data_IF_479728124738
#
_entry.id   IF_479728124738
#
_cell.length_a   1.000
_cell.length_b   1.000
_cell.length_c   1.000
_cell.angle_alpha   90.00
_cell.angle_beta   90.00
_cell.angle_gamma   90.00
#
_symmetry.space_group_name_H-M   'P 1'
#
loop_
_entity.id
_entity.type
_entity.pdbx_description
1 polymer ?
#
# COMPACT_ATOMS: atom_id res chain seq x y z
N UNK A 1 26.18 -16.52 13.76
CA UNK A 1 25.19 -16.80 13.71
C UNK A 1 24.12 -16.40 13.01
N UNK A 2 23.19 -17.32 12.57
CA UNK A 2 22.01 -17.13 11.25
C UNK A 2 21.35 -16.20 11.79
N UNK A 3 21.11 -15.16 10.67
CA UNK A 3 19.92 -14.27 11.06
C UNK A 3 18.87 -14.60 11.91
N UNK A 4 18.12 -14.17 12.53
CA UNK A 4 16.77 -14.66 13.21
C UNK A 4 16.00 -14.28 11.97
N UNK A 5 14.96 -15.28 11.68
CA UNK A 5 13.77 -14.79 10.50
C UNK A 5 12.95 -13.37 11.08
N UNK A 6 11.96 -12.87 10.07
CA UNK A 6 11.06 -11.88 10.80
C UNK A 6 10.28 -12.59 11.19
N UNK A 7 9.38 -11.64 11.52
CA UNK A 7 8.25 -12.01 12.55
C UNK A 7 6.91 -11.97 12.31
N UNK A 8 5.79 -12.43 12.00
CA UNK A 8 4.73 -12.44 12.01
C UNK A 8 3.89 -12.15 12.41
N UNK A 9 3.39 -10.64 13.22
CA UNK A 9 2.34 -10.72 14.17
C UNK A 9 0.93 -10.03 13.94
N UNK A 10 0.12 -11.20 14.31
CA UNK A 10 -1.26 -10.39 14.34
C UNK A 10 -2.28 -10.03 15.38
N UNK A 11 -2.97 -9.05 15.06
CA UNK A 11 -3.93 -7.96 16.78
C UNK A 11 -5.40 -8.21 15.55
N UNK A 12 -6.48 -8.09 16.69
CA UNK A 12 -7.59 -7.66 16.56
C UNK A 12 -8.28 -6.75 17.17
N UNK A 13 -8.30 -5.96 16.04
CA UNK A 13 -9.06 -4.20 16.67
C UNK A 13 -10.63 -4.48 16.97
N UNK A 14 -11.37 -3.35 17.92
CA UNK A 14 -12.33 -3.15 17.94
C UNK A 14 -13.09 -2.33 17.13
N UNK A 15 -12.85 -2.86 15.95
CA UNK A 15 -13.41 -1.98 14.73
C UNK A 15 -14.16 -2.85 13.89
N UNK A 16 -15.00 -2.51 13.37
CA UNK A 16 -16.30 -2.99 11.86
C UNK A 16 -16.45 -4.38 12.42
N UNK A 17 -16.60 -4.54 14.06
CA UNK A 17 -16.74 -6.26 14.35
C UNK A 17 -15.48 -7.53 14.71
N UNK A 18 -14.43 -6.52 14.50
CA UNK A 18 -13.52 -7.09 14.72
C UNK A 18 -12.17 -7.50 13.74
N UNK A 19 -11.78 -5.86 12.92
CA UNK A 19 -10.81 -6.27 12.20
C UNK A 19 -9.47 -6.59 12.40
N UNK A 20 -8.55 -7.68 11.81
CA UNK A 20 -7.50 -7.88 11.94
C UNK A 20 -6.28 -6.97 10.98
N UNK A 21 -5.21 -6.70 11.97
CA UNK A 21 -4.40 -6.40 11.07
C UNK A 21 -2.98 -7.36 11.76
N UNK A 22 -2.13 -7.42 10.01
CA UNK A 22 -1.16 -8.48 10.36
C UNK A 22 0.26 -7.72 10.07
N UNK A 23 1.33 -7.67 10.80
CA UNK A 23 2.70 -7.82 10.55
C UNK A 23 3.80 -8.13 10.54
N UNK A 24 4.30 -8.42 9.13
CA UNK A 24 5.76 -8.77 9.25
C UNK A 24 6.73 -8.13 10.01
N UNK A 25 7.47 -8.17 10.75
CA UNK A 25 8.25 -7.33 11.79
C UNK A 25 10.07 -7.90 11.00
N UNK A 26 10.83 -6.94 10.85
CA UNK A 26 11.93 -7.87 10.57
C UNK A 26 12.71 -7.92 11.90
N UNK A 27 14.08 -9.14 11.68
CA UNK A 27 14.85 -8.93 12.98
C UNK A 27 15.56 -7.69 13.14
N UNK A 28 16.02 -6.38 12.29
CA UNK A 28 16.67 -5.43 13.00
C UNK A 28 15.23 -4.37 12.66
N UNK A 29 15.54 -3.37 13.75
CA UNK A 29 15.15 -2.11 13.50
C UNK A 29 14.22 -1.88 12.61
N UNK A 30 13.15 -1.66 11.87
CA UNK A 30 13.11 -1.18 10.48
C UNK A 30 13.32 0.18 9.95
N UNK A 31 13.95 0.35 9.15
CA UNK A 31 14.37 1.50 8.29
C UNK A 31 13.20 2.42 7.13
N UNK A 32 12.24 1.26 7.22
CA UNK A 32 11.21 1.45 6.35
C UNK A 32 10.23 1.10 7.00
N UNK A 33 8.87 1.64 6.26
CA UNK A 33 7.45 0.80 6.43
C UNK A 33 6.19 0.87 5.33
N UNK A 34 6.15 -0.04 5.13
CA UNK A 34 4.77 -0.35 4.02
C UNK A 34 3.51 -0.63 4.47
N UNK A 35 2.67 0.36 4.55
CA UNK A 35 1.14 -0.12 5.11
C UNK A 35 0.53 -0.54 3.70
N UNK A 36 -0.67 -1.93 4.10
CA UNK A 36 -1.01 -2.79 2.64
C UNK A 36 -2.47 -2.74 3.28
N UNK A 37 -3.18 -2.85 2.09
CA UNK A 37 -4.35 -3.41 2.27
C UNK A 37 -4.62 -4.85 1.77
N UNK A 38 -5.55 -5.70 2.02
CA UNK A 38 -5.53 -7.26 2.05
C UNK A 38 -4.73 -8.01 2.88
N UNK A 39 -4.34 -7.38 3.78
CA UNK A 39 -3.11 -7.60 4.82
C UNK A 39 -3.51 -9.62 5.06
N UNK A 40 -4.73 -9.84 4.81
CA UNK A 40 -5.06 -11.55 5.65
C UNK A 40 -4.33 -12.38 4.17
N UNK A 41 -4.61 -11.96 3.04
CA UNK A 41 -3.95 -12.96 1.31
C UNK A 41 -2.35 -11.87 1.45
N UNK A 42 -2.08 -10.53 1.58
CA UNK A 42 -0.62 -10.45 1.23
C UNK A 42 0.71 -10.36 2.49
N UNK A 43 0.64 -9.92 3.47
CA UNK A 43 1.25 -9.67 4.74
C UNK A 43 2.49 -10.44 4.56
N UNK A 44 1.80 -11.94 4.88
CA UNK A 44 2.75 -13.06 4.54
C UNK A 44 4.12 -13.25 3.53
N UNK A 45 3.23 -13.34 2.44
CA UNK A 45 3.95 -13.10 1.01
C UNK A 45 4.41 -11.79 0.90
N UNK A 46 4.12 -10.79 1.21
CA UNK A 46 5.42 -9.69 0.80
C UNK A 46 6.50 -9.64 1.60
N UNK A 47 6.12 -9.95 2.89
CA UNK A 47 6.99 -10.26 3.77
C UNK A 47 8.04 -11.01 3.71
N UNK A 48 7.49 -12.63 2.96
CA UNK A 48 8.99 -13.51 2.71
C UNK A 48 9.58 -12.38 1.14
N UNK A 49 9.25 -11.89 0.58
CA UNK A 49 9.78 -11.22 -0.73
C UNK A 49 10.63 -9.83 -0.40
N UNK A 50 10.11 -9.10 0.35
CA UNK A 50 10.85 -8.23 1.37
C UNK A 50 12.10 -8.42 1.95
N UNK A 51 12.29 -9.53 3.20
CA UNK A 51 12.85 -10.24 4.07
C UNK A 51 14.18 -10.48 3.02
N UNK A 52 14.37 -10.93 1.66
CA UNK A 52 14.89 -11.52 0.50
C UNK A 52 16.01 -10.37 0.31
N UNK A 53 15.06 -8.76 0.00
CA UNK A 53 15.58 -8.02 -1.10
C UNK A 53 15.96 -6.48 -0.37
N UNK A 54 14.79 -6.56 0.78
CA UNK A 54 15.17 -5.60 1.75
C UNK A 54 14.55 -5.45 3.38
N UNK A 55 15.47 -6.60 3.60
CA UNK A 55 15.06 -6.64 5.12
C UNK A 55 15.48 -6.11 6.32
N UNK A 56 15.52 -4.38 6.26
CA UNK A 56 14.71 -3.57 7.12
C UNK A 56 13.57 -2.69 6.79
N UNK A 57 12.85 -3.49 6.28
CA UNK A 57 11.31 -3.27 5.64
C UNK A 57 10.65 -3.80 6.34
N UNK A 58 9.23 -2.90 7.11
CA UNK A 58 8.12 -3.69 7.85
C UNK A 58 7.30 -3.70 6.70
N UNK A 59 6.36 -4.37 7.13
CA UNK A 59 5.12 -4.81 6.22
C UNK A 59 3.90 -4.77 7.34
N UNK A 60 3.03 -4.24 6.69
CA UNK A 60 1.82 -3.76 7.86
C UNK A 60 0.61 -3.69 6.81
N UNK A 61 -0.37 -4.89 7.07
CA UNK A 61 -1.25 -5.67 6.15
C UNK A 61 -2.91 -5.19 7.15
N UNK A 62 -4.13 -4.33 6.42
CA UNK A 62 -4.87 -4.39 6.93
C UNK A 62 -5.64 -5.29 6.74
N UNK A 63 -6.26 -6.67 7.34
CA UNK A 63 -7.07 -7.18 6.78
C UNK A 63 -8.27 -6.81 5.74
N UNK A 64 -8.85 -6.93 4.81
CA UNK A 64 -9.88 -6.86 4.11
C UNK A 64 -11.25 -7.47 4.63
N UNK A 65 -12.36 -7.11 4.07
CA UNK A 65 -13.50 -7.58 4.01
C UNK A 65 -13.45 -9.35 3.34
N UNK A 66 -14.39 -10.01 3.72
CA UNK A 66 -14.44 -11.02 2.90
C UNK A 66 -15.77 -11.00 2.07
N UNK A 67 -16.45 -10.24 1.85
CA UNK A 67 -18.07 -9.58 0.95
C UNK A 67 -16.79 -8.13 0.23
N UNK A 68 -17.11 -8.76 -0.95
CA UNK A 68 -16.08 -7.95 -2.42
C UNK A 68 -17.39 -6.90 -2.09
N UNK A 69 -18.71 -6.06 -1.95
CA UNK A 69 -19.14 -5.14 -2.21
C UNK A 69 -19.00 -4.47 -0.99
N UNK A 70 -18.68 -4.85 0.04
CA UNK A 70 -17.93 -4.09 1.51
C UNK A 70 -16.83 -3.83 1.28
N UNK A 71 -15.63 -4.44 0.81
CA UNK A 71 -14.59 -3.98 0.62
C UNK A 71 -14.63 -3.11 -0.32
N UNK A 72 -15.37 -3.25 -1.52
CA UNK A 72 -15.36 -1.81 -2.19
C UNK A 72 -15.55 -0.84 -1.55
N UNK A 73 -16.91 -0.96 -1.15
CA UNK A 73 -16.94 0.42 -0.49
C UNK A 73 -16.00 0.80 0.95
N UNK A 74 -15.50 0.21 1.35
CA UNK A 74 -14.54 0.66 2.04
C UNK A 74 -12.90 0.91 1.38
N UNK A 75 -12.48 0.97 0.46
CA UNK A 75 -11.19 1.05 -0.35
C UNK A 75 -11.80 2.09 -1.38
N UNK A 76 -12.64 2.10 -1.15
CA UNK A 76 -12.85 3.49 -2.28
C UNK A 76 -13.65 4.13 -1.92
N UNK A 77 -13.46 6.23 -1.61
CA UNK A 77 -14.62 6.86 -1.29
C UNK A 77 -15.67 7.67 -2.49
N UNK A 78 -15.50 6.31 -3.89
CA UNK A 78 -16.31 6.52 -5.08
C UNK A 78 -17.54 5.66 -4.31
N UNK A 79 -17.39 4.66 -4.42
CA UNK A 79 -18.18 3.77 -3.42
C UNK A 79 -19.56 4.10 -2.58
N UNK A 80 -18.56 4.64 -1.61
CA UNK A 80 -19.04 4.89 -0.17
C UNK A 80 -18.13 5.98 0.78
N UNK A 81 -18.66 7.23 0.75
CA UNK A 81 -17.31 8.36 1.05
C UNK A 81 -17.51 7.69 2.88
N UNK A 82 -18.61 7.53 3.51
CA UNK A 82 -18.43 7.43 5.20
C UNK A 82 -17.99 6.29 5.05
N UNK A 83 -18.11 5.29 4.47
CA UNK A 83 -17.45 3.89 5.32
C UNK A 83 -16.03 3.88 4.46
N UNK A 84 -15.82 4.17 3.29
CA UNK A 84 -14.31 4.67 2.95
C UNK A 84 -13.93 5.49 4.15
N UNK A 85 -14.33 7.00 4.58
CA UNK A 85 -13.95 7.51 5.48
C UNK A 85 -13.19 7.13 7.30
N UNK A 86 -14.75 6.17 7.75
CA UNK A 86 -14.31 5.43 8.41
C UNK A 86 -12.54 3.78 8.86
N UNK A 87 -12.88 3.66 7.38
CA UNK A 87 -11.99 2.99 7.24
C UNK A 87 -10.20 3.72 7.05
N UNK A 88 -10.19 4.71 6.63
CA UNK A 88 -9.22 5.36 6.36
C UNK A 88 -8.69 5.98 7.58
N UNK A 89 -9.70 6.36 8.77
CA UNK A 89 -9.19 6.89 10.23
C UNK A 89 -8.81 5.57 10.50
N UNK A 90 -9.33 4.18 10.67
CA UNK A 90 -8.43 3.27 11.30
C UNK A 90 -6.98 2.39 10.49
N UNK A 91 -7.04 2.93 9.35
CA UNK A 91 -5.65 2.75 8.73
C UNK A 91 -5.01 3.79 9.12
N UNK A 92 -5.08 5.09 9.71
CA UNK A 92 -4.18 6.27 9.57
C UNK A 92 -3.62 6.72 10.81
N UNK A 93 -4.93 5.94 11.82
CA UNK A 93 -5.04 6.57 13.19
C UNK A 93 -4.53 5.00 13.93
N UNK A 94 -5.38 4.50 14.18
CA UNK A 94 -5.35 3.14 15.11
C UNK A 94 -4.00 2.25 14.70
N UNK A 95 -4.03 1.66 13.48
CA UNK A 95 -3.28 1.34 12.72
C UNK A 95 -1.85 1.54 12.92
N UNK A 96 -1.53 2.55 12.37
CA UNK A 96 0.06 3.50 12.79
C UNK A 96 0.14 3.38 13.95
N UNK A 97 -0.63 3.98 15.35
CA UNK A 97 -0.22 3.78 16.64
C UNK A 97 0.09 2.51 17.48
N UNK A 98 -0.36 1.44 17.00
CA UNK A 98 -0.44 -0.05 17.03
C UNK A 98 1.30 -0.46 16.92
N UNK A 99 1.75 0.39 15.10
CA UNK A 99 2.53 -0.52 14.85
C UNK A 99 4.17 0.24 15.60
N UNK A 100 3.56 2.01 15.96
CA UNK A 100 4.70 2.61 16.85
C UNK A 100 4.68 2.00 17.82
N UNK A 101 4.12 1.28 18.88
CA UNK A 101 3.99 0.81 20.23
C UNK A 101 4.33 -0.37 20.07
N UNK A 102 4.68 -1.37 18.97
CA UNK A 102 4.85 -2.73 18.68
C UNK A 102 6.35 -2.48 18.28
N UNK A 103 6.61 -1.93 17.70
CA UNK A 103 8.08 -1.89 17.12
C UNK A 103 9.28 -0.97 18.00
N UNK A 104 8.17 0.16 18.23
CA UNK A 104 9.13 1.25 19.26
C UNK A 104 9.59 2.04 17.99
N UNK A 105 9.26 2.83 16.62
CA UNK A 105 9.82 3.14 15.48
C UNK A 105 8.71 4.12 14.84
N UNK A 106 8.86 5.32 15.20
CA UNK A 106 7.84 6.17 14.26
C UNK A 106 8.78 6.39 12.97
N UNK A 107 8.09 6.21 11.91
CA UNK A 107 9.43 6.59 10.85
C UNK A 107 8.80 7.50 10.19
N UNK A 108 9.26 9.21 9.70
CA UNK A 108 8.99 9.99 8.88
C UNK A 108 8.25 9.76 7.17
N UNK A 109 7.16 10.48 6.92
CA UNK A 109 6.74 10.22 5.48
C UNK A 109 7.68 9.75 5.02
N UNK A 110 9.33 9.76 4.56
CA UNK A 110 9.68 9.75 3.13
C UNK A 110 10.50 8.20 3.44
N UNK A 111 10.39 7.21 4.83
CA UNK A 111 10.13 6.05 4.99
C UNK A 111 9.14 5.33 5.17
N UNK A 112 7.55 5.80 4.77
CA UNK A 112 6.86 5.40 4.84
C UNK A 112 5.73 5.40 4.04
N UNK A 113 5.31 4.23 2.76
CA UNK A 113 4.78 3.98 1.70
C UNK A 113 3.17 3.39 2.46
N UNK A 114 2.28 3.14 1.40
CA UNK A 114 1.05 2.49 1.41
C UNK A 114 1.23 1.80 -0.33
N UNK A 115 0.58 0.47 0.16
CA UNK A 115 0.81 -0.39 -1.25
C UNK A 115 -0.38 -0.94 -0.69
N UNK A 116 -0.68 -1.52 -2.34
CA UNK A 116 -2.39 -1.60 -2.87
C UNK A 116 -1.75 -2.63 -4.03
N UNK A 117 -2.65 -3.30 -4.75
CA UNK A 117 -2.86 -4.05 -5.92
C UNK A 117 -4.37 -4.12 -5.91
N UNK A 118 -5.48 -4.01 -7.31
CA UNK A 118 -6.20 -3.93 -7.51
C UNK A 118 -7.33 -2.74 -7.08
N UNK A 119 -8.16 -3.21 -6.50
CA UNK A 119 -9.46 -1.69 -5.70
C UNK A 119 -8.36 -1.43 -4.43
N UNK A 120 -7.76 -2.50 -3.98
CA UNK A 120 -6.67 -2.02 -3.23
C UNK A 120 -5.43 -0.63 -3.50
N UNK A 121 -4.82 -0.75 -4.97
CA UNK A 121 -4.50 0.08 -5.53
C UNK A 121 -5.61 1.75 -5.50
N UNK A 122 -6.80 1.61 -5.78
CA UNK A 122 -7.15 2.56 -5.19
C UNK A 122 -7.16 3.21 -3.84
N UNK A 123 -7.22 2.22 -2.87
CA UNK A 123 -6.98 2.48 -1.51
C UNK A 123 -5.64 3.50 -1.75
N UNK A 124 -4.59 2.78 -1.67
CA UNK A 124 -3.40 2.97 -1.51
C UNK A 124 -3.13 4.21 -2.39
N UNK A 125 -3.82 4.87 -3.57
CA UNK A 125 -3.40 6.18 -3.85
C UNK A 125 -4.51 6.68 -3.57
N UNK A 126 -5.81 6.92 -3.08
CA UNK A 126 -6.77 7.28 -2.01
C UNK A 126 -6.02 8.07 -0.93
N UNK A 127 -5.64 7.05 0.30
CA UNK A 127 -4.82 7.15 1.39
C UNK A 127 -3.90 8.01 1.31
N UNK A 128 -2.78 7.95 0.12
CA UNK A 128 -1.85 8.39 0.24
C UNK A 128 -1.43 9.72 -0.79
N UNK A 129 -2.51 9.79 -0.79
CA UNK A 129 -2.81 11.33 -1.71
C UNK A 129 -3.56 12.62 -0.44
N UNK A 130 -4.45 11.65 -0.04
CA UNK A 130 -4.91 12.45 1.66
C UNK A 130 -3.93 12.62 2.33
N UNK A 131 -3.07 12.06 2.89
CA UNK A 131 -1.99 11.68 3.98
C UNK A 131 -0.56 11.80 3.31
N UNK A 132 0.11 12.87 2.48
CA UNK A 132 0.83 12.99 2.12
C UNK A 132 2.12 13.04 3.21
N UNK A 133 1.70 13.63 4.41
CA UNK A 133 2.33 14.11 5.73
C UNK A 133 2.68 12.59 6.29
N UNK A 134 2.21 11.63 5.96
CA UNK A 134 2.22 10.49 6.18
C UNK A 134 3.11 9.38 5.51
N UNK A 135 2.28 9.08 4.29
CA UNK A 135 2.63 8.91 3.18
C UNK A 135 3.72 9.06 2.28
N UNK A 136 4.87 9.36 2.13
CA UNK A 136 5.77 10.03 1.32
C UNK A 136 6.20 8.99 0.13
N UNK A 137 5.67 7.87 0.08
CA UNK A 137 5.60 6.74 -1.13
C UNK A 137 4.09 6.24 -1.39
N UNK A 138 3.15 5.92 -2.52
CA UNK A 138 2.51 5.42 -3.12
C UNK A 138 2.63 4.17 -3.97
N UNK A 139 2.67 2.99 -3.59
CA UNK A 139 2.72 1.89 -4.48
C UNK A 139 1.65 1.00 -4.53
N UNK A 140 1.04 1.35 -6.03
CA UNK A 140 -0.38 0.63 -6.75
C UNK A 140 -0.08 -0.09 -7.77
N UNK A 141 -0.31 -1.51 -7.45
CA UNK A 141 -0.29 -2.37 -8.77
C UNK A 141 -1.97 -2.67 -9.39
N UNK A 142 -2.32 -2.51 -10.87
CA UNK A 142 -3.03 -2.65 -11.24
C UNK A 142 -4.47 -2.01 -10.46
N UNK A 143 -4.52 -0.77 -10.15
CA UNK A 143 -5.49 -0.22 -9.69
C UNK A 143 -7.04 -0.12 -10.80
N UNK A 144 -7.83 -0.19 -9.86
CA UNK A 144 -9.32 0.14 -10.37
C UNK A 144 -9.26 1.59 -11.08
N UNK A 145 -10.33 1.49 -11.69
CA UNK A 145 -11.14 2.87 -12.28
C UNK A 145 -12.03 3.61 -11.49
N UNK A 146 -12.51 3.37 -10.36
CA UNK A 146 -13.23 4.16 -9.34
C UNK A 146 -12.58 5.61 -9.29
N UNK A 147 -11.61 5.12 -8.19
CA UNK A 147 -10.77 6.46 -8.06
C UNK A 147 -9.89 7.34 -9.17
N UNK A 148 -10.34 8.39 -9.71
CA UNK A 148 -9.20 9.10 -10.39
C UNK A 148 -8.63 9.93 -9.86
N UNK A 149 -7.46 10.53 -10.90
CA UNK A 149 -6.67 12.02 -10.60
C UNK A 149 -7.61 12.93 -10.44
N UNK A 150 -7.57 13.91 -9.68
CA UNK A 150 -8.17 14.71 -8.69
C UNK A 150 -7.81 15.87 -9.94
N UNK A 151 -8.64 16.84 -10.46
CA UNK A 151 -8.45 18.10 -10.87
C UNK A 151 -7.55 18.93 -10.55
N UNK A 152 -7.28 19.04 -9.47
CA UNK A 152 -5.93 19.75 -8.47
C UNK A 152 -5.52 18.79 -7.42
N UNK A 153 -4.29 18.12 -8.11
CA UNK A 153 -3.56 17.56 -7.32
C UNK A 153 -2.88 18.20 -5.45
N UNK A 154 -2.56 17.37 -4.60
CA UNK A 154 -2.28 17.58 -3.02
C UNK A 154 -1.05 18.57 -3.43
N UNK A 155 -0.44 18.94 -2.20
CA UNK A 155 0.96 19.77 -2.27
C UNK A 155 1.17 19.11 -0.81
N UNK A 156 2.31 18.65 -0.38
CA UNK A 156 3.22 18.31 -1.19
C UNK A 156 2.86 17.06 -2.20
N UNK A 157 3.28 16.76 -2.89
CA UNK A 157 2.71 15.22 -3.69
C UNK A 157 3.80 13.62 -3.34
N UNK A 158 3.02 12.73 -2.73
CA UNK A 158 3.97 11.48 -2.53
C UNK A 158 4.81 11.18 -3.64
N UNK A 159 5.95 10.31 -3.61
CA UNK A 159 6.56 9.76 -4.92
C UNK A 159 5.24 8.42 -5.08
N UNK A 160 5.54 8.41 -6.36
CA UNK A 160 4.45 6.97 -6.39
C UNK A 160 4.86 6.46 -7.86
N UNK A 161 4.96 5.05 -7.52
CA UNK A 161 5.30 3.15 -8.13
C UNK A 161 4.13 3.05 -8.47
N UNK A 162 4.16 2.70 -10.31
CA UNK A 162 2.61 2.16 -10.58
C UNK A 162 2.92 0.85 -11.21
N UNK A 163 2.24 -0.36 -11.73
CA UNK A 163 2.82 -1.36 -12.22
C UNK A 163 1.43 -2.10 -12.49
N UNK A 164 1.00 -2.17 -14.05
CA UNK A 164 0.14 -3.23 -14.53
C UNK A 164 0.55 -4.20 -15.35
N UNK A 165 -0.15 -5.15 -15.51
CA UNK A 165 0.43 -6.33 -16.34
C UNK A 165 -0.41 -6.07 -17.80
N UNK A 166 0.31 -6.54 -19.23
CA UNK A 166 -0.12 -6.30 -20.53
C UNK A 166 -1.66 -7.01 -20.81
N UNK A 167 -1.98 -7.82 -19.91
CA UNK A 167 -3.10 -9.10 -20.54
C UNK A 167 -4.11 -8.23 -19.94
N UNK A 168 -4.37 -7.14 -19.23
CA UNK A 168 -5.16 -6.57 -18.40
C UNK A 168 -5.62 -4.97 -18.56
N UNK A 169 -6.25 -4.88 -20.15
CA UNK A 169 -5.56 -3.40 -20.85
C UNK A 169 -6.73 -2.45 -20.30
N UNK A 170 -7.88 -3.01 -18.86
CA UNK A 170 -8.83 -2.03 -18.28
C UNK A 170 -8.03 -1.45 -16.76
N UNK A 171 -7.06 -2.07 -16.22
CA UNK A 171 -6.22 -1.83 -15.21
C UNK A 171 -5.15 -1.00 -16.06
N UNK A 172 -4.18 -1.59 -16.95
CA UNK A 172 -3.23 -0.70 -17.85
C UNK A 172 -3.66 0.61 -17.91
N UNK A 173 -5.15 0.77 -18.85
CA UNK A 173 -5.64 2.55 -18.96
C UNK A 173 -5.72 3.17 -17.47
N UNK A 174 -6.03 2.60 -16.61
CA UNK A 174 -5.78 3.12 -15.64
C UNK A 174 -4.62 3.72 -14.58
N UNK A 175 -3.75 2.61 -14.72
CA UNK A 175 -2.37 2.66 -13.92
C UNK A 175 -1.64 4.16 -15.00
N UNK A 176 -1.88 4.01 -16.58
CA UNK A 176 -1.16 4.99 -17.58
C UNK A 176 -1.94 6.06 -17.10
N UNK A 177 -3.59 6.29 -16.76
CA UNK A 177 -4.27 7.75 -16.74
C UNK A 177 -3.30 8.28 -15.68
N UNK A 178 -2.93 7.59 -14.38
CA UNK A 178 -2.69 7.81 -12.98
C UNK A 178 -0.95 8.40 -13.29
N UNK A 179 -0.30 7.65 -14.17
CA UNK A 179 0.83 8.06 -14.43
C UNK A 179 1.01 9.18 -15.17
N UNK A 180 0.30 9.79 -15.78
CA UNK A 180 0.11 10.80 -17.22
C UNK A 180 0.05 12.30 -15.90
N UNK A 181 -1.50 12.04 -15.49
CA UNK A 181 -1.53 13.02 -14.31
C UNK A 181 -0.54 13.46 -13.44
N UNK A 182 0.22 12.68 -12.97
CA UNK A 182 0.72 12.90 -12.25
C UNK A 182 2.48 13.53 -12.47
N UNK A 183 3.12 12.98 -13.92
CA UNK A 183 3.70 13.57 -14.28
C UNK A 183 3.56 14.98 -14.86
N UNK A 184 2.70 15.24 -15.35
CA UNK A 184 1.97 16.81 -15.63
C UNK A 184 1.72 17.54 -14.12
N UNK A 185 1.45 17.19 -12.85
CA UNK A 185 1.73 17.87 -11.78
C UNK A 185 2.93 17.71 -11.18
N UNK A 186 4.26 17.04 -11.72
CA UNK A 186 5.78 17.33 -11.80
C UNK A 186 5.89 16.19 -10.67
N UNK A 187 5.17 15.02 -10.41
CA UNK A 187 5.55 14.25 -9.17
C UNK A 187 6.66 13.05 -9.44
N UNK A 188 7.67 12.78 -8.61
CA UNK A 188 8.28 11.85 -8.71
C UNK A 188 7.64 10.24 -9.30
N UNK A 189 7.37 9.90 -10.73
CA UNK A 189 6.62 8.68 -10.80
C UNK A 189 7.48 7.66 -11.85
N UNK A 190 7.08 6.58 -11.42
CA UNK A 190 7.60 5.30 -11.96
C UNK A 190 6.35 4.69 -12.54
N UNK A 191 6.09 4.32 -13.79
CA UNK A 191 4.94 3.64 -14.25
C UNK A 191 6.25 2.53 -15.46
N UNK A 192 5.62 0.76 -14.40
CA UNK A 192 5.92 0.15 -15.23
C UNK A 192 5.08 -0.99 -15.46
N UNK A 193 4.84 -1.82 -16.81
CA UNK A 193 4.28 -2.39 -17.23
C UNK A 193 5.24 -4.00 -17.06
N UNK A 194 4.16 -5.67 -16.98
CA UNK A 194 5.05 -6.34 -16.73
C UNK A 194 3.64 -7.46 -17.34
N UNK A 195 4.56 -8.11 -18.26
CA UNK A 195 3.71 -9.49 -18.96
C UNK A 195 3.09 -10.08 -17.73
N UNK A 196 1.68 -10.24 -17.97
CA UNK A 196 0.77 -10.86 -16.97
C UNK A 196 -0.74 -10.55 -16.95
N UNK A 197 -1.60 -11.28 -16.26
CA UNK A 197 -3.04 -10.68 -16.02
C UNK A 197 -3.31 -10.08 -14.83
N UNK A 198 -4.49 -9.74 -14.28
CA UNK A 198 -4.86 -9.41 -13.29
C UNK A 198 -5.50 -10.29 -12.34
N UNK A 199 -4.52 -10.35 -11.04
CA UNK A 199 -3.59 -11.70 -9.92
C UNK A 199 -2.44 -11.58 -9.76
N UNK A 200 -1.84 -11.71 -11.21
CA UNK A 200 -0.09 -12.46 -11.19
C UNK A 200 0.66 -12.20 -10.42
N UNK A 201 1.70 -12.88 -10.45
CA UNK A 201 2.78 -12.63 -9.17
C UNK A 201 3.52 -11.58 -9.38
N UNK A 202 3.37 -10.44 -10.39
CA UNK A 202 3.91 -9.05 -10.49
C UNK A 202 3.61 -8.45 -9.68
N UNK A 203 2.50 -8.48 -8.94
CA UNK A 203 2.04 -7.83 -7.78
C UNK A 203 2.57 -7.84 -6.69
N UNK A 204 3.57 -8.88 -6.20
CA UNK A 204 4.25 -8.83 -5.13
C UNK A 204 5.81 -8.48 -5.62
N UNK A 205 6.23 -9.59 -6.59
CA UNK A 205 7.32 -9.43 -7.30
C UNK A 205 8.29 -8.09 -7.36
N UNK A 206 7.12 -6.71 -7.78
CA UNK A 206 7.33 -5.70 -8.07
C UNK A 206 7.55 -4.82 -6.39
N UNK A 207 7.46 -5.27 -5.20
CA UNK A 207 7.66 -4.43 -3.78
C UNK A 207 8.90 -4.03 -3.84
N UNK A 208 9.92 -5.08 -4.04
CA UNK A 208 11.09 -5.02 -3.96
C UNK A 208 11.87 -4.00 -4.38
N UNK A 209 11.33 -3.54 -5.36
CA UNK A 209 11.56 -2.54 -6.67
C UNK A 209 11.58 -1.51 -6.39
N UNK A 210 9.81 -1.50 -5.82
CA UNK A 210 9.09 -0.48 -4.96
C UNK A 210 9.92 0.08 -4.05
N UNK A 211 10.43 -0.46 -3.06
CA UNK A 211 11.04 -0.01 -1.72
C UNK A 211 12.06 0.34 -2.04
N UNK A 212 13.08 -0.32 -3.16
CA UNK A 212 14.22 0.14 -3.23
C UNK A 212 14.53 1.47 -3.71
N UNK A 213 13.46 1.72 -4.94
CA UNK A 213 13.50 2.94 -5.30
C UNK A 213 12.71 4.14 -4.55
N UNK A 214 11.47 4.14 -3.52
CA UNK A 214 11.28 4.57 -2.81
C UNK A 214 12.71 5.04 -1.43
N UNK A 215 13.46 3.77 -1.55
CA UNK A 215 14.11 4.00 0.01
C UNK A 215 15.20 3.62 0.31
N UNK A 216 15.84 3.22 -0.91
CA UNK A 216 16.92 3.05 -1.05
C UNK A 216 17.84 4.63 -2.09
N UNK A 217 18.56 5.01 -0.82
CA UNK A 217 19.28 6.31 -1.31
C UNK A 217 20.18 5.93 -0.10
#
# INVERSE_FOLDING_TARGET
MSPTAGQLVTETFNYDGGRQVTAYIPPAPPESIVFAGDGGWHTSRLGEVIEAAAPSTMIVGVHGLADDDARLQEYSPVFDAERFAAHEKFFVEDVRQWVQSRSGVALPAERTAVWGASIGGELALAIGFRHPDIYGAVFSASPGGGYRPPAVMPSPLPRVYLVAGTLEPFFLENATRWAVALRDAGADVVMTERAGSHGDAFWTEELPLMVAWAFGG
#
